data_IF_093414088568
#
_entry.id   IF_093414088568
#
_cell.length_a   1.000
_cell.length_b   1.000
_cell.length_c   1.000
_cell.angle_alpha   90.00
_cell.angle_beta   90.00
_cell.angle_gamma   90.00
#
_symmetry.space_group_name_H-M   'P 1'
#
loop_
_entity.id
_entity.type
_entity.pdbx_description
1 polymer ?
#
# COMPACT_ATOMS: atom_id res chain seq x y z
N UNK A 1 -22.45 -13.48 -12.81
CA UNK A 1 -21.86 -14.15 -12.17
C UNK A 1 -20.81 -12.90 -11.59
N UNK A 2 -21.16 -12.59 -10.28
CA UNK A 2 -20.63 -11.58 -8.99
C UNK A 2 -18.37 -12.08 -8.65
N UNK A 3 -17.38 -11.80 -9.42
CA UNK A 3 -16.45 -11.85 -8.92
C UNK A 3 -15.90 -11.10 -7.75
N UNK A 4 -16.74 -11.19 -6.55
CA UNK A 4 -15.49 -10.84 -5.63
C UNK A 4 -14.22 -10.65 -5.93
N UNK A 5 -13.78 -9.44 -5.51
CA UNK A 5 -12.35 -9.42 -5.53
C UNK A 5 -11.68 -9.57 -4.08
N UNK A 6 -11.00 -10.08 -3.88
CA UNK A 6 -10.52 -11.05 -2.45
C UNK A 6 -9.17 -10.52 -1.52
N UNK A 7 -9.00 -10.52 -0.75
CA UNK A 7 -7.92 -10.57 0.39
C UNK A 7 -6.57 -11.25 -0.64
N UNK A 8 -6.53 -10.67 -1.53
CA UNK A 8 -5.17 -10.11 -2.03
C UNK A 8 -3.91 -10.38 -0.95
N UNK A 9 -3.43 -10.99 -0.76
CA UNK A 9 -2.16 -10.37 0.78
C UNK A 9 -1.34 -10.21 -0.01
N UNK A 10 -1.79 -8.53 0.57
CA UNK A 10 -0.54 -7.32 -0.16
C UNK A 10 0.68 -7.30 1.03
N UNK A 11 1.54 -8.03 0.70
CA UNK A 11 2.52 -7.41 1.47
C UNK A 11 3.17 -6.58 0.71
N UNK A 12 3.02 -6.13 2.50
CA UNK A 12 3.78 -4.40 2.32
C UNK A 12 5.04 -4.53 2.49
N UNK A 13 6.11 -4.22 1.63
CA UNK A 13 7.14 -4.12 1.99
C UNK A 13 7.66 -2.69 2.20
N UNK A 14 8.22 -2.21 3.34
CA UNK A 14 8.82 -1.05 3.24
C UNK A 14 10.12 -1.00 3.22
N UNK A 15 10.39 -0.37 2.03
CA UNK A 15 11.56 -0.24 1.41
C UNK A 15 12.29 0.76 2.29
N UNK A 16 13.37 0.22 3.59
CA UNK A 16 14.60 1.53 4.25
C UNK A 16 15.63 0.41 4.17
N UNK A 17 16.79 0.30 3.60
CA UNK A 17 17.50 -0.40 3.20
C UNK A 17 18.75 0.04 4.70
N UNK A 18 18.97 -1.11 5.20
CA UNK A 18 20.31 -1.34 5.84
C UNK A 18 20.16 -2.32 6.25
N UNK A 19 21.76 -3.04 5.98
CA UNK A 19 22.03 -4.32 6.01
C UNK A 19 22.69 -4.09 7.07
N UNK A 20 22.63 -4.81 8.44
CA UNK A 20 23.82 -5.22 9.42
C UNK A 20 23.31 -6.96 10.13
N UNK A 21 23.78 -7.42 9.73
CA UNK A 21 24.09 -8.97 10.11
C UNK A 21 24.12 -8.98 11.66
N UNK A 22 23.47 -9.82 12.02
CA UNK A 22 23.62 -10.26 13.68
C UNK A 22 22.59 -11.54 14.25
N UNK A 23 23.76 -12.99 14.04
CA UNK A 23 22.91 -13.61 14.84
C UNK A 23 22.88 -14.18 16.38
N UNK A 24 21.83 -14.53 16.42
CA UNK A 24 21.75 -14.79 18.39
C UNK A 24 19.97 -14.81 18.73
N UNK A 25 19.61 -16.26 19.06
CA UNK A 25 18.72 -16.78 18.75
C UNK A 25 17.67 -16.24 20.07
N UNK A 26 16.16 -16.88 19.99
CA UNK A 26 15.41 -16.34 21.36
C UNK A 26 13.96 -16.43 20.67
N UNK A 27 13.22 -16.77 20.93
CA UNK A 27 11.60 -16.51 20.38
C UNK A 27 11.06 -15.36 21.05
N UNK A 28 10.55 -14.35 20.58
CA UNK A 28 9.76 -13.71 20.66
C UNK A 28 9.49 -12.45 19.58
N UNK A 29 8.51 -13.09 18.56
CA UNK A 29 7.69 -11.98 17.11
C UNK A 29 8.18 -10.49 17.63
N UNK A 30 9.19 -9.91 17.45
CA UNK A 30 9.16 -8.15 17.16
C UNK A 30 8.30 -7.94 16.16
N UNK A 31 7.48 -7.38 16.94
CA UNK A 31 6.98 -6.52 15.71
C UNK A 31 7.86 -5.33 15.25
N UNK A 32 7.68 -5.40 14.06
CA UNK A 32 9.19 -4.59 13.11
C UNK A 32 8.71 -3.04 13.76
N UNK A 33 9.01 -2.65 14.62
CA UNK A 33 8.70 -0.76 14.78
C UNK A 33 9.48 0.19 13.66
N UNK A 34 9.26 0.23 12.77
CA UNK A 34 9.74 1.54 12.08
C UNK A 34 10.40 2.33 12.50
N UNK A 35 11.70 2.64 12.98
CA UNK A 35 12.13 3.97 13.31
C UNK A 35 11.75 5.18 13.31
N UNK A 36 11.31 5.93 14.24
CA UNK A 36 10.97 7.32 13.54
C UNK A 36 11.73 8.30 13.04
N UNK A 37 11.05 8.51 11.73
CA UNK A 37 11.58 9.96 11.42
C UNK A 37 11.71 9.17 9.45
N UNK A 38 11.83 7.86 9.35
CA UNK A 38 12.50 6.99 7.80
C UNK A 38 11.79 6.85 7.01
N UNK A 39 9.93 6.43 7.07
CA UNK A 39 9.21 5.79 6.23
C UNK A 39 8.57 7.42 5.47
N UNK A 40 9.14 7.61 4.25
CA UNK A 40 8.39 8.73 3.84
C UNK A 40 7.73 8.28 2.11
N UNK A 41 7.56 7.04 2.71
CA UNK A 41 7.13 5.91 1.33
C UNK A 41 6.58 4.56 1.87
N UNK A 42 5.28 4.72 1.27
CA UNK A 42 4.55 3.02 1.49
C UNK A 42 4.97 2.33 0.18
N UNK A 43 5.57 0.84 0.00
CA UNK A 43 5.29 0.26 -1.12
C UNK A 43 4.53 -1.03 -0.98
N UNK A 44 4.28 -1.52 -2.01
CA UNK A 44 3.09 -3.38 -2.54
C UNK A 44 3.43 -3.45 -3.37
N UNK A 45 2.99 -5.11 -3.41
CA UNK A 45 2.64 -5.80 -4.61
C UNK A 45 1.75 -5.30 -5.02
N UNK A 46 1.51 -5.77 -6.50
CA UNK A 46 0.16 -5.49 -6.95
C UNK A 46 -0.51 -6.66 -6.99
N UNK A 47 -1.80 -7.10 -6.61
CA UNK A 47 -2.87 -8.32 -6.62
C UNK A 47 -2.47 -9.12 -7.71
N UNK A 48 -2.44 -10.22 -7.70
CA UNK A 48 -2.27 -11.55 -8.72
C UNK A 48 -3.39 -12.17 -8.75
N UNK A 49 -4.09 -12.35 -8.15
CA UNK A 49 -5.29 -13.11 -7.93
C UNK A 49 -6.54 -12.36 -7.41
N UNK A 50 -7.83 -12.98 -8.04
CA UNK A 50 -8.79 -12.78 -7.42
C UNK A 50 -9.38 -13.76 -6.14
N UNK A 51 -10.23 -13.22 -5.26
CA UNK A 51 -10.61 -14.08 -4.23
C UNK A 51 -11.13 -15.62 -4.72
N UNK A 52 -11.48 -16.04 -5.41
CA UNK A 52 -11.56 -17.27 -6.44
C UNK A 52 -10.13 -18.08 -6.47
N UNK A 53 -9.29 -17.26 -6.32
CA UNK A 53 -7.90 -17.92 -6.91
C UNK A 53 -7.29 -18.10 -7.98
N UNK A 54 -8.59 -17.33 -8.88
CA UNK A 54 -8.49 -17.16 -10.93
C UNK A 54 -7.92 -15.50 -11.16
N UNK A 55 -6.56 -15.62 -12.37
CA UNK A 55 -6.23 -14.69 -12.37
C UNK A 55 -6.16 -13.69 -12.45
N UNK A 56 -5.40 -12.62 -11.94
CA UNK A 56 -6.07 -11.04 -12.12
C UNK A 56 -4.84 -10.17 -12.89
N UNK A 57 -4.68 -9.37 -14.06
CA UNK A 57 -3.95 -9.14 -14.56
C UNK A 57 -3.87 -7.45 -14.13
N UNK A 58 -2.86 -7.17 -13.26
CA UNK A 58 -3.17 -5.92 -12.39
C UNK A 58 -2.84 -4.55 -13.74
N UNK A 59 -2.31 -4.69 -15.25
CA UNK A 59 -2.73 -3.73 -16.27
C UNK A 59 -4.10 -3.48 -16.75
N UNK A 60 -4.61 -4.17 -16.33
CA UNK A 60 -6.47 -4.34 -17.13
C UNK A 60 -7.59 -4.75 -16.05
N UNK A 61 -7.56 -5.44 -14.72
CA UNK A 61 -8.42 -5.24 -14.33
C UNK A 61 -8.30 -4.74 -13.06
N UNK A 62 -7.49 -4.00 -12.57
CA UNK A 62 -7.54 -2.50 -11.49
C UNK A 62 -7.65 -1.39 -12.09
N UNK A 63 -8.12 -0.75 -11.18
CA UNK A 63 -8.69 1.10 -11.59
C UNK A 63 -7.38 1.60 -10.76
N UNK A 64 -7.27 1.84 -9.40
CA UNK A 64 -7.00 2.36 -8.51
C UNK A 64 -6.30 1.78 -6.97
N UNK A 65 -5.61 2.28 -6.16
CA UNK A 65 -5.37 1.75 -5.27
C UNK A 65 -5.93 3.15 -4.42
N UNK A 66 -6.49 3.10 -3.11
CA UNK A 66 -7.71 3.87 -1.84
C UNK A 66 -6.40 3.94 -0.64
N UNK A 67 -6.25 4.61 0.06
CA UNK A 67 -4.88 4.54 1.09
C UNK A 67 -5.97 5.23 2.52
N UNK A 68 -5.72 4.37 3.30
CA UNK A 68 -7.03 4.96 4.34
C UNK A 68 -5.54 4.98 5.73
N UNK A 69 -6.09 6.16 6.26
CA UNK A 69 -5.34 6.53 7.53
C UNK A 69 -6.37 6.62 8.72
N UNK A 70 -5.89 6.18 9.61
CA UNK A 70 -6.65 6.09 11.34
C UNK A 70 -5.60 6.51 12.56
N UNK A 71 -5.87 7.01 13.78
CA UNK A 71 -5.06 6.50 14.61
C UNK A 71 -5.20 5.25 15.24
N UNK A 72 -5.82 4.34 14.93
CA UNK A 72 -5.80 3.13 15.32
C UNK A 72 -6.01 1.97 14.16
N UNK A 73 -5.82 0.75 14.35
CA UNK A 73 -5.54 -0.05 13.33
C UNK A 73 -6.70 -0.93 12.82
N UNK A 74 -8.21 -0.44 13.74
CA UNK A 74 -9.26 -1.23 12.73
C UNK A 74 -9.46 -0.90 11.95
N UNK A 75 -9.52 -1.12 10.70
CA UNK A 75 -9.95 -0.45 9.72
C UNK A 75 -11.14 -1.19 9.65
N UNK A 76 -12.11 -0.34 9.24
CA UNK A 76 -13.68 -0.88 8.29
C UNK A 76 -14.34 -0.46 7.17
N UNK A 77 -15.47 -0.93 6.91
CA UNK A 77 -16.41 -0.40 5.79
C UNK A 77 -16.64 1.02 5.38
N UNK A 78 -16.89 1.51 6.71
CA UNK A 78 -17.46 2.55 6.95
C UNK A 78 -16.39 3.69 6.85
N UNK A 79 -15.09 3.71 6.91
CA UNK A 79 -14.26 4.36 6.59
C UNK A 79 -13.90 4.71 5.24
N UNK A 80 -13.49 6.34 4.91
CA UNK A 80 -13.34 6.81 4.23
C UNK A 80 -11.92 6.74 3.24
N UNK A 81 -11.42 6.63 2.54
CA UNK A 81 -10.19 6.76 1.72
C UNK A 81 -9.50 8.41 1.99
N UNK A 82 -8.55 8.49 2.47
CA UNK A 82 -7.78 10.23 1.88
C UNK A 82 -6.93 10.00 1.00
N UNK A 83 -6.73 9.02 0.43
CA UNK A 83 -5.81 9.35 -0.71
C UNK A 83 -6.05 8.15 -1.69
N UNK A 84 -6.26 8.49 -2.82
CA UNK A 84 -6.26 7.48 -4.01
C UNK A 84 -5.35 7.72 -5.44
N UNK A 85 -4.85 6.91 -5.82
CA UNK A 85 -3.57 7.03 -6.62
C UNK A 85 -4.29 5.39 -7.77
N UNK A 86 -4.03 5.89 -9.38
CA UNK A 86 -4.24 5.12 -10.45
C UNK A 86 -3.58 4.01 -10.23
N UNK A 87 -3.79 2.36 -10.34
CA UNK A 87 -3.13 1.40 -10.17
C UNK A 87 -1.96 1.59 -11.50
N UNK A 88 -2.61 2.05 -12.42
CA UNK A 88 -1.32 1.84 -13.75
C UNK A 88 -1.43 2.90 -13.90
N UNK A 89 -0.24 4.01 -14.99
CA UNK A 89 0.55 5.00 -15.23
C UNK A 89 1.08 4.80 -16.22
N UNK A 90 1.18 5.60 -16.99
CA UNK A 90 1.72 6.22 -18.72
C UNK A 90 3.33 6.59 -17.68
N UNK A 91 4.25 6.32 -18.23
CA UNK A 91 5.42 7.16 -18.02
C UNK A 91 6.13 6.73 -19.79
N UNK A 92 6.62 8.13 -19.87
CA UNK A 92 7.45 8.11 -21.14
C UNK A 92 8.41 7.73 -21.09
N UNK A 93 9.21 6.39 -22.20
CA UNK A 93 10.30 5.91 -22.58
C UNK A 93 11.21 6.70 -22.09
N UNK A 94 12.62 5.89 -21.76
CA UNK A 94 13.76 6.95 -21.54
C UNK A 94 14.56 7.35 -22.92
N UNK A 95 13.79 6.88 -24.34
CA UNK A 95 13.75 7.83 -25.29
C UNK A 95 12.95 9.02 -25.84
N UNK A 96 12.23 9.21 -25.01
CA UNK A 96 10.62 10.00 -25.86
C UNK A 96 10.47 9.52 -26.14
N UNK A 97 10.08 8.25 -27.00
CA UNK A 97 9.02 7.99 -28.56
C UNK A 97 7.92 7.57 -27.74
N UNK A 98 7.89 7.15 -26.71
CA UNK A 98 6.79 6.09 -26.46
C UNK A 98 6.00 6.40 -25.27
N UNK A 99 4.99 5.91 -24.56
CA UNK A 99 4.39 5.48 -23.01
C UNK A 99 4.24 4.32 -22.96
N UNK A 100 5.01 3.88 -21.63
CA UNK A 100 4.67 2.46 -21.37
C UNK A 100 4.14 2.46 -20.18
N UNK A 101 3.33 1.66 -19.99
CA UNK A 101 2.64 1.02 -18.79
C UNK A 101 3.24 0.68 -17.68
N UNK A 102 3.16 1.35 -16.32
CA UNK A 102 3.80 0.89 -16.01
C UNK A 102 2.90 0.90 -14.32
N UNK A 103 2.79 -0.09 -13.34
CA UNK A 103 2.26 -0.36 -12.06
C UNK A 103 2.19 0.41 -11.28
N UNK A 104 1.99 0.79 -10.07
CA UNK A 104 2.08 2.20 -9.29
C UNK A 104 1.99 0.98 -8.08
N UNK A 105 3.28 0.87 -7.38
CA UNK A 105 3.36 0.30 -6.16
C UNK A 105 4.08 1.10 -5.30
N UNK A 106 4.15 2.47 -5.18
CA UNK A 106 4.93 3.00 -4.53
C UNK A 106 4.03 4.54 -4.22
N UNK A 107 3.73 4.44 -3.02
CA UNK A 107 3.07 5.94 -2.62
C UNK A 107 3.74 7.04 -1.48
N UNK A 108 4.35 8.19 -1.98
CA UNK A 108 5.19 9.01 -0.90
C UNK A 108 3.79 9.45 -0.02
N UNK A 109 4.51 9.28 1.34
CA UNK A 109 3.42 9.37 2.54
C UNK A 109 3.47 11.30 2.64
N UNK A 110 4.89 11.69 2.50
CA UNK A 110 4.34 13.19 2.56
C UNK A 110 3.63 14.03 1.65
N UNK A 111 2.79 13.77 0.86
CA UNK A 111 1.73 13.56 0.08
C UNK A 111 0.22 13.83 1.19
N UNK A 112 0.14 12.87 2.20
CA UNK A 112 -0.79 12.59 3.24
C UNK A 112 -0.32 14.02 4.89
N UNK A 113 0.93 14.05 5.10
CA UNK A 113 1.26 14.69 6.21
C UNK A 113 0.53 16.26 5.81
N UNK A 114 0.01 17.09 4.81
CA UNK A 114 -0.45 18.47 5.13
C UNK A 114 -2.29 18.31 6.15
N UNK A 115 -2.64 17.02 5.95
CA UNK A 115 -4.35 16.23 6.29
C UNK A 115 -4.07 16.04 7.90
N UNK A 116 -2.65 16.14 8.29
CA UNK A 116 -2.13 14.82 9.71
C UNK A 116 -2.18 16.06 10.44
N UNK A 117 -2.33 15.44 11.89
CA UNK A 117 -1.86 16.44 13.14
C UNK A 117 -0.07 15.62 13.07
N UNK A 118 0.78 16.92 13.05
CA UNK A 118 2.14 16.38 13.49
C UNK A 118 2.41 16.08 14.27
N UNK A 119 3.23 15.34 14.46
CA UNK A 119 3.71 14.47 16.22
C UNK A 119 2.74 13.18 16.35
N UNK A 120 1.46 12.86 15.73
CA UNK A 120 0.62 12.40 16.26
C UNK A 120 1.24 10.77 15.50
N UNK A 121 0.60 9.42 16.03
CA UNK A 121 0.69 8.56 15.40
C UNK A 121 -0.44 7.96 14.60
N UNK A 122 -0.19 7.27 13.53
CA UNK A 122 -1.03 6.77 12.43
C UNK A 122 -1.20 5.89 11.92
N UNK A 123 -1.82 5.04 11.40
CA UNK A 123 -1.81 3.36 10.91
C UNK A 123 -2.65 3.54 9.51
N UNK A 124 -1.50 3.06 8.92
CA UNK A 124 -2.15 2.91 7.18
C UNK A 124 -2.54 1.72 6.70
N UNK A 125 -3.43 1.60 5.92
CA UNK A 125 -4.19 0.80 5.27
C UNK A 125 -4.28 1.14 3.77
N UNK A 126 -3.92 0.12 2.70
CA UNK A 126 -4.58 0.38 1.76
C UNK A 126 -5.54 -0.82 0.51
N UNK A 127 -6.41 -0.70 -0.18
CA UNK A 127 -7.49 -1.22 -0.85
C UNK A 127 -7.21 -1.05 -2.14
N UNK A 128 -6.97 -2.24 -3.22
CA UNK A 128 -7.16 -2.23 -4.61
C UNK A 128 -8.86 -1.87 -4.72
N UNK A 129 -8.58 -1.17 -5.97
CA UNK A 129 -10.00 -0.78 -6.53
C UNK A 129 -10.24 -1.70 -7.62
N UNK A 130 -10.97 -2.11 -8.54
CA UNK A 130 -11.18 -3.18 -9.66
C UNK A 130 -12.00 -2.21 -10.93
N UNK A 131 -11.66 -2.19 -11.98
CA UNK A 131 -12.26 -1.97 -13.25
C UNK A 131 -14.01 -1.49 -12.69
N UNK A 132 -14.19 -2.84 -12.13
CA UNK A 132 -15.51 -3.11 -12.18
C UNK A 132 -16.05 -2.89 -10.16
N UNK A 133 -14.90 -1.96 -10.07
CA UNK A 133 -15.50 -0.85 -8.80
C UNK A 133 -15.54 -1.46 -7.36
N UNK A 134 -15.38 -3.28 -7.68
CA UNK A 134 -15.24 -3.74 -6.64
C UNK A 134 -13.74 -3.38 -5.75
N UNK A 135 -14.02 -4.01 -4.03
CA UNK A 135 -12.39 -3.20 -3.54
C UNK A 135 -12.31 -4.79 -2.83
N UNK A 136 -10.93 -4.63 -2.80
CA UNK A 136 -10.17 -5.58 -2.05
C UNK A 136 -10.52 -5.29 -0.25
N UNK A 137 -10.08 -6.29 -0.12
CA UNK A 137 -9.81 -6.21 1.66
C UNK A 137 -8.50 -5.11 2.11
N UNK A 138 -9.06 -4.86 3.23
CA UNK A 138 -7.67 -3.83 4.00
C UNK A 138 -6.77 -4.44 3.94
N UNK A 139 -5.35 -4.38 3.43
CA UNK A 139 -4.15 -4.58 4.12
C UNK A 139 -3.83 -4.82 5.32
N UNK A 140 -2.74 -5.73 5.49
CA UNK A 140 -2.08 -5.36 6.60
C UNK A 140 -2.11 -4.13 7.56
N UNK A 141 -2.71 -3.06 8.30
CA UNK A 141 -2.08 -2.03 9.18
C UNK A 141 -0.72 -1.53 9.35
N UNK A 142 0.05 -0.81 8.77
CA UNK A 142 1.31 -0.30 9.11
C UNK A 142 1.03 1.01 10.34
N UNK A 143 2.27 0.76 11.23
CA UNK A 143 1.95 2.05 12.06
C UNK A 143 3.00 3.08 11.25
N UNK A 144 2.67 4.15 11.56
CA UNK A 144 3.22 5.45 10.28
C UNK A 144 3.67 7.09 12.14
N UNK A 145 4.68 7.08 12.19
CA UNK A 145 4.72 8.23 13.79
C UNK A 145 4.79 9.15 12.39
N UNK A 146 4.26 10.06 11.98
CA UNK A 146 4.75 11.59 11.27
C UNK A 146 5.45 12.37 12.42
N UNK A 147 6.59 12.37 11.52
CA UNK A 147 7.47 13.90 12.52
C UNK A 147 7.54 14.36 11.38
N UNK A 148 7.30 15.35 11.83
CA UNK A 148 7.17 16.85 11.13
C UNK A 148 8.73 17.34 10.94
#
# INVERSE_FOLDING_TARGET
>A
MSRSLVHALVFLFLAGGILLSGCGGGGESAMASIPPGVASALAWDAPQTYEDNTLLDPYKDLDSYEFYVRNDPNFTENDLPMAEVAAVEDILSPDGKAYLKNLTTLFNLDNLKPFLTPGARYYLSIRAVGVDGLKSGFSQPVAWDDIS
#
